data_IF_703193641536
#
_entry.id   IF_703193641536
#
_cell.length_a   1.000
_cell.length_b   1.000
_cell.length_c   1.000
_cell.angle_alpha   90.00
_cell.angle_beta   90.00
_cell.angle_gamma   90.00
#
_symmetry.space_group_name_H-M   'P 1'
#
loop_
_entity.id
_entity.type
_entity.pdbx_description
1 polymer ?
#
# COMPACT_ATOMS: atom_id res chain seq x y z
N UNK A 1 -6.83 -10.64 -8.56
CA UNK A 1 -6.41 -10.63 -9.76
C UNK A 1 -6.55 -9.04 -10.38
N UNK A 2 -5.65 -8.57 -10.70
CA UNK A 2 -5.85 -7.29 -11.23
C UNK A 2 -6.10 -6.81 -13.17
N UNK A 3 -6.99 -6.55 -13.54
CA UNK A 3 -6.86 -6.66 -15.03
C UNK A 3 -7.11 -5.08 -15.34
N UNK A 4 -5.95 -4.26 -16.22
CA UNK A 4 -6.01 -3.43 -16.92
C UNK A 4 -6.06 -3.63 -18.37
N UNK A 5 -7.06 -2.42 -18.81
CA UNK A 5 -6.86 -2.39 -20.59
C UNK A 5 -6.86 -1.18 -21.03
N UNK A 6 -5.90 -0.93 -21.98
CA UNK A 6 -5.88 0.15 -22.80
C UNK A 6 -5.79 1.72 -21.90
N UNK A 7 -4.95 1.59 -20.92
CA UNK A 7 -4.90 2.53 -19.58
C UNK A 7 -4.06 3.98 -20.38
N UNK A 8 -4.72 5.08 -20.72
CA UNK A 8 -4.12 6.10 -20.65
C UNK A 8 -4.64 7.36 -19.81
N UNK A 9 -3.17 8.02 -19.35
CA UNK A 9 -3.31 9.38 -18.47
C UNK A 9 -2.30 10.13 -18.62
N UNK A 10 -3.13 11.51 -18.99
CA UNK A 10 -2.66 12.72 -19.22
C UNK A 10 -2.65 13.67 -17.54
N UNK A 11 -1.19 14.59 -18.33
CA UNK A 11 -1.49 16.12 -17.47
C UNK A 11 -0.65 16.88 -18.14
N UNK A 12 -2.52 17.11 -18.42
CA UNK A 12 -2.76 18.32 -19.49
C UNK A 12 -2.40 17.27 -20.87
N UNK A 13 -1.17 18.45 -21.59
CA UNK A 13 -0.78 18.10 -23.09
C UNK A 13 0.40 17.12 -22.90
N UNK A 14 0.81 16.34 -21.49
CA UNK A 14 1.52 15.36 -21.35
C UNK A 14 0.95 14.30 -20.85
N UNK A 15 1.28 12.60 -21.63
CA UNK A 15 0.61 11.45 -21.84
C UNK A 15 1.77 10.87 -20.72
N UNK A 16 1.78 10.34 -19.50
CA UNK A 16 2.04 9.76 -18.11
C UNK A 16 2.09 8.24 -18.56
N UNK A 17 0.64 7.66 -18.95
CA UNK A 17 0.29 6.32 -19.34
C UNK A 17 -0.13 6.53 -20.87
N UNK A 18 0.32 5.84 -21.65
CA UNK A 18 -0.22 5.43 -23.68
C UNK A 18 -0.43 4.27 -23.43
N UNK A 19 -2.04 4.01 -23.54
CA UNK A 19 -2.37 2.40 -23.35
C UNK A 19 -2.10 1.28 -22.76
N UNK A 20 -1.91 1.67 -21.71
CA UNK A 20 -0.95 0.31 -20.60
C UNK A 20 -2.25 -0.66 -20.83
N UNK A 21 -1.46 -2.06 -20.93
CA UNK A 21 -3.00 -3.35 -20.73
C UNK A 21 -1.80 -4.49 -20.31
N UNK A 22 -2.50 -4.85 -18.66
CA UNK A 22 -2.13 -5.63 -18.30
C UNK A 22 -2.78 -6.65 -17.35
N UNK A 23 -2.39 -8.04 -17.54
CA UNK A 23 -3.24 -8.81 -16.33
C UNK A 23 -2.44 -9.40 -15.14
N UNK A 24 -2.80 -9.25 -14.34
CA UNK A 24 -2.00 -9.87 -12.73
C UNK A 24 -2.73 -10.56 -12.13
N UNK A 25 -2.43 -11.66 -11.64
CA UNK A 25 -2.59 -12.80 -11.37
C UNK A 25 -3.01 -13.20 -9.72
N UNK A 26 -3.95 -13.80 -8.99
CA UNK A 26 -4.10 -14.12 -7.75
C UNK A 26 -2.65 -14.71 -7.16
N UNK A 27 -2.17 -14.60 -6.17
CA UNK A 27 -0.98 -14.61 -5.95
C UNK A 27 0.09 -14.61 -6.81
N UNK A 28 0.17 -13.62 -7.53
CA UNK A 28 1.63 -13.08 -8.46
C UNK A 28 1.96 -12.00 -7.73
N UNK A 29 3.49 -12.04 -7.64
CA UNK A 29 4.49 -10.75 -6.99
C UNK A 29 4.21 -10.35 -8.41
N UNK A 30 4.17 -9.15 -8.90
CA UNK A 30 4.34 -8.39 -10.10
C UNK A 30 5.02 -7.31 -9.54
N UNK A 31 6.54 -7.07 -10.34
CA UNK A 31 7.15 -5.75 -10.67
C UNK A 31 7.40 -4.79 -11.63
N UNK A 32 6.87 -3.69 -11.24
CA UNK A 32 7.29 -2.52 -12.57
C UNK A 32 8.39 -2.18 -12.28
N UNK A 33 9.27 -2.07 -13.39
CA UNK A 33 10.40 -1.62 -13.41
C UNK A 33 10.66 -0.73 -15.02
N UNK A 34 11.29 0.15 -14.95
CA UNK A 34 11.68 1.23 -15.71
C UNK A 34 12.55 2.39 -15.22
N UNK A 35 12.53 3.65 -16.04
CA UNK A 35 13.55 4.66 -15.40
C UNK A 35 12.53 5.56 -14.91
N UNK A 36 13.25 6.72 -14.13
CA UNK A 36 12.07 7.50 -13.69
C UNK A 36 11.54 8.60 -14.70
N UNK A 37 10.24 8.69 -14.51
CA UNK A 37 9.54 9.15 -15.69
C UNK A 37 8.67 8.41 -16.85
N UNK A 38 9.12 7.09 -16.57
CA UNK A 38 8.22 6.08 -17.24
C UNK A 38 6.98 5.97 -17.31
N UNK A 39 6.38 6.45 -16.13
CA UNK A 39 4.85 6.64 -16.08
C UNK A 39 4.43 5.63 -14.70
N UNK A 40 5.57 4.61 -13.97
CA UNK A 40 5.32 4.05 -12.66
C UNK A 40 4.45 4.59 -11.41
N UNK A 41 5.01 5.83 -10.90
CA UNK A 41 4.06 6.22 -10.14
C UNK A 41 2.55 6.91 -10.39
N UNK A 42 2.40 7.11 -11.70
CA UNK A 42 1.07 7.46 -12.10
C UNK A 42 0.32 6.09 -12.07
N UNK A 43 0.80 5.05 -12.55
CA UNK A 43 0.17 3.55 -12.65
C UNK A 43 -0.37 3.41 -10.92
N UNK A 44 0.81 3.08 -10.22
CA UNK A 44 0.50 3.26 -9.45
C UNK A 44 -0.25 3.79 -8.31
N UNK A 45 -0.69 5.20 -8.44
CA UNK A 45 -1.85 6.01 -7.94
C UNK A 45 -3.19 5.86 -8.47
N UNK A 46 -3.47 5.71 -9.70
CA UNK A 46 -4.58 5.17 -10.11
C UNK A 46 -4.75 4.00 -9.82
N UNK A 47 -3.87 2.58 -9.44
CA UNK A 47 -3.86 1.65 -9.09
C UNK A 47 -4.41 1.65 -7.72
N UNK A 48 -4.15 2.49 -6.92
CA UNK A 48 -4.33 2.76 -5.29
C UNK A 48 -5.41 4.43 -5.41
N UNK A 49 -6.39 4.53 -5.96
CA UNK A 49 -7.30 4.77 -6.28
C UNK A 49 -6.93 6.56 -5.67
N UNK A 50 -5.77 7.12 -6.09
CA UNK A 50 -4.92 8.39 -6.14
C UNK A 50 -5.28 9.35 -6.53
N UNK A 51 -5.53 8.64 -8.02
CA UNK A 51 -5.82 9.49 -9.69
C UNK A 51 -7.29 8.78 -10.02
N UNK A 52 -8.17 9.89 -10.57
CA UNK A 52 -9.48 9.27 -11.15
C UNK A 52 -9.08 8.66 -12.16
N UNK A 53 -9.64 7.54 -12.74
CA UNK A 53 -9.13 7.27 -13.90
C UNK A 53 -9.61 8.30 -15.49
N UNK A 54 -8.99 8.10 -16.13
CA UNK A 54 -9.25 8.80 -17.36
C UNK A 54 -9.48 7.91 -18.34
N UNK A 55 -8.81 7.57 -19.51
CA UNK A 55 -9.19 6.42 -19.94
C UNK A 55 -9.32 4.92 -20.25
N UNK A 56 -9.48 4.08 -20.59
CA UNK A 56 -9.40 2.56 -20.59
C UNK A 56 -10.07 2.24 -19.57
N UNK A 57 -9.99 0.86 -18.89
CA UNK A 57 -10.68 0.22 -17.84
C UNK A 57 -9.17 -0.70 -17.09
N UNK A 58 -10.19 -0.28 -15.77
CA UNK A 58 -9.04 -0.96 -14.32
C UNK A 58 -10.30 -2.04 -13.54
N UNK A 59 -9.79 -3.20 -13.33
CA UNK A 59 -10.77 -3.74 -12.46
C UNK A 59 -10.10 -4.78 -11.48
N UNK A 60 -10.42 -4.58 -10.29
CA UNK A 60 -9.08 -5.07 -8.71
C UNK A 60 -10.61 -6.22 -8.24
N UNK A 61 -9.77 -7.11 -8.34
CA UNK A 61 -10.60 -8.22 -7.71
C UNK A 61 -12.24 -8.38 -8.00
N UNK A 62 -12.32 -7.86 -9.21
CA UNK A 62 -14.20 -8.26 -9.68
C UNK A 62 -14.59 -6.92 -9.85
N UNK A 63 -14.11 -5.78 -9.12
CA UNK A 63 -14.57 -4.28 -9.05
C UNK A 63 -13.91 -3.49 -10.14
N UNK A 64 -14.84 -2.53 -10.55
CA UNK A 64 -14.36 -1.84 -11.64
C UNK A 64 -14.19 -0.43 -10.73
N UNK A 65 -12.80 -0.22 -11.34
CA UNK A 65 -11.79 0.80 -10.47
C UNK A 65 -12.99 2.47 -10.67
N UNK A 66 -13.55 2.81 -11.53
CA UNK A 66 -14.19 4.14 -11.80
C UNK A 66 -15.10 4.25 -11.40
N UNK A 67 -16.26 3.25 -10.94
CA UNK A 67 -17.76 3.28 -10.58
C UNK A 67 -17.64 2.70 -9.00
N UNK A 68 -16.86 1.55 -8.51
CA UNK A 68 -16.73 1.11 -7.19
C UNK A 68 -15.55 0.77 -6.80
N UNK A 69 -15.25 2.21 -6.88
CA UNK A 69 -13.31 2.62 -5.82
C UNK A 69 -13.73 2.48 -4.44
N UNK A 70 -14.86 2.48 -3.74
CA UNK A 70 -14.90 2.08 -2.37
C UNK A 70 -14.20 0.57 -2.10
N UNK A 71 -14.75 0.22 -3.10
CA UNK A 71 -14.87 -1.70 -2.56
C UNK A 71 -13.37 -1.91 -2.89
N UNK A 72 -13.03 -1.38 -4.50
CA UNK A 72 -11.64 -1.17 -4.42
C UNK A 72 -10.80 -1.16 -2.94
N UNK A 73 -11.02 0.02 -2.58
CA UNK A 73 -10.44 0.55 -1.59
C UNK A 73 -10.12 -0.33 -0.52
N UNK A 74 -11.39 -1.13 -0.05
CA UNK A 74 -11.61 -2.02 0.84
C UNK A 74 -10.83 -3.31 0.40
N UNK A 75 -10.10 -3.83 -0.96
CA UNK A 75 -9.73 -4.71 -1.30
C UNK A 75 -8.13 -4.24 -1.17
N UNK A 76 -7.55 -3.52 -1.14
CA UNK A 76 -6.05 -3.29 -1.53
C UNK A 76 -5.88 -2.58 -0.40
N UNK A 77 -4.34 -2.88 0.13
CA UNK A 77 -3.72 -2.35 0.93
C UNK A 77 -2.61 -1.48 0.46
N UNK A 78 -2.10 0.06 0.95
CA UNK A 78 -1.21 0.81 0.02
C UNK A 78 0.05 0.95 0.94
N UNK A 79 0.92 0.83 0.25
CA UNK A 79 2.38 0.93 1.27
C UNK A 79 3.06 2.28 0.20
N UNK A 80 2.65 3.66 0.93
CA UNK A 80 4.19 4.41 -0.12
C UNK A 80 5.11 4.94 -0.19
N UNK A 81 6.04 5.28 -0.87
CA UNK A 81 7.41 5.79 -0.70
C UNK A 81 7.48 6.47 0.55
N UNK A 82 6.97 7.69 0.46
CA UNK A 82 7.07 8.21 1.96
C UNK A 82 5.61 7.89 2.92
N UNK A 83 6.26 7.63 3.78
CA UNK A 83 5.82 6.99 5.15
C UNK A 83 4.50 7.42 5.82
N UNK A 84 3.24 7.25 6.09
CA UNK A 84 2.07 7.88 6.28
C UNK A 84 1.91 7.37 8.08
N UNK A 85 2.82 7.34 8.62
CA UNK A 85 3.14 7.15 9.81
C UNK A 85 2.88 8.21 10.77
N UNK A 86 1.90 8.80 11.71
CA UNK A 86 2.39 9.82 12.61
C UNK A 86 3.09 9.67 13.59
N UNK A 87 4.50 9.86 13.90
CA UNK A 87 5.60 10.52 14.20
C UNK A 87 5.27 10.86 16.09
N UNK A 88 4.27 11.02 16.39
CA UNK A 88 3.67 11.77 17.56
C UNK A 88 3.18 10.28 18.33
N UNK A 89 2.64 9.89 17.42
CA UNK A 89 1.71 8.89 17.97
C UNK A 89 2.35 7.29 18.23
N UNK A 90 2.44 6.48 18.91
CA UNK A 90 2.79 5.09 19.36
C UNK A 90 2.57 3.93 18.37
N UNK A 91 3.55 3.49 18.17
CA UNK A 91 3.10 2.35 17.07
C UNK A 91 1.98 1.20 16.91
N UNK A 92 1.19 0.98 18.41
CA UNK A 92 0.06 0.64 18.90
C UNK A 92 -1.25 1.61 17.95
N UNK A 93 -0.91 3.03 18.41
CA UNK A 93 -1.91 3.86 18.37
C UNK A 93 -1.88 4.23 16.71
N UNK A 94 -0.79 4.32 15.98
CA UNK A 94 -1.02 4.44 14.50
C UNK A 94 -1.97 2.98 13.95
N UNK A 95 -1.97 1.96 14.46
CA UNK A 95 -2.96 0.41 14.15
C UNK A 95 -4.04 1.16 14.46
N UNK A 96 -4.27 1.23 15.33
CA UNK A 96 -5.72 1.57 16.19
C UNK A 96 -6.68 2.66 14.95
N UNK A 97 -5.71 3.50 15.11
CA UNK A 97 -5.95 4.87 14.37
C UNK A 97 -6.21 4.38 12.68
N UNK A 98 -5.58 3.45 11.96
CA UNK A 98 -5.60 3.06 10.64
C UNK A 98 -7.20 1.80 10.81
N UNK A 99 -7.03 0.97 11.65
CA UNK A 99 -8.32 -0.29 11.89
C UNK A 99 -9.51 1.05 12.07
N UNK A 100 -9.87 2.20 12.80
CA UNK A 100 -11.25 2.67 12.82
C UNK A 100 -11.53 3.39 11.26
N UNK A 101 -10.66 4.07 10.72
CA UNK A 101 -10.79 4.39 9.17
C UNK A 101 -11.46 3.42 8.26
N UNK A 102 -10.90 1.73 9.07
CA UNK A 102 -11.38 0.81 7.99
C UNK A 102 -12.65 0.00 9.00
N UNK A 103 -13.39 0.47 10.18
CA UNK A 103 -14.30 0.11 10.62
C UNK A 103 -13.61 -0.86 11.54
N UNK A 104 -12.74 -0.88 11.96
CA UNK A 104 -12.45 -2.28 12.95
C UNK A 104 -12.10 -1.95 13.84
N UNK A 105 -12.81 -2.27 15.29
CA UNK A 105 -13.19 -1.99 16.25
C UNK A 105 -12.72 -3.18 17.32
N UNK A 106 -13.11 -2.84 18.73
CA UNK A 106 -12.83 -3.80 20.17
C UNK A 106 -11.89 -4.60 20.15
N UNK A 107 -12.04 -5.83 20.78
CA UNK A 107 -11.33 -7.02 20.53
C UNK A 107 -10.90 -8.28 19.18
N UNK A 108 -11.13 -7.27 18.11
CA UNK A 108 -10.95 -7.93 16.97
C UNK A 108 -9.45 -7.31 16.62
N UNK A 109 -9.70 -5.20 16.44
CA UNK A 109 -8.93 -4.94 16.34
C UNK A 109 -7.43 -4.80 17.16
N UNK A 110 -8.07 -4.94 18.14
CA UNK A 110 -6.64 -5.57 19.73
C UNK A 110 -5.67 -6.52 18.75
N UNK A 111 -6.59 -7.97 18.84
CA UNK A 111 -6.11 -9.02 18.47
C UNK A 111 -5.34 -8.82 17.33
N UNK A 112 -5.73 -8.10 15.92
CA UNK A 112 -5.31 -8.00 14.69
C UNK A 112 -4.27 -7.17 14.97
N UNK A 113 -4.02 -6.05 15.54
CA UNK A 113 -3.02 -5.73 15.99
C UNK A 113 -1.92 -6.29 17.04
N UNK A 114 -2.45 -6.60 17.94
CA UNK A 114 -1.28 -7.80 18.35
C UNK A 114 -0.39 -8.41 17.08
N UNK A 115 -0.98 -9.82 16.56
CA UNK A 115 -0.39 -10.66 15.58
C UNK A 115 0.17 -9.85 14.21
N UNK A 116 -0.10 -8.70 14.22
CA UNK A 116 1.02 -7.81 13.36
C UNK A 116 2.32 -7.78 13.83
N UNK A 117 2.38 -6.84 15.50
CA UNK A 117 3.25 -5.98 15.87
C UNK A 117 4.03 -7.34 16.16
N UNK A 118 3.52 -8.35 16.24
CA UNK A 118 4.40 -9.82 16.70
C UNK A 118 4.95 -10.11 15.38
N UNK A 119 4.22 -10.16 13.96
CA UNK A 119 4.72 -10.79 12.99
C UNK A 119 6.01 -9.55 12.37
N UNK A 120 5.68 -8.65 12.64
CA UNK A 120 6.34 -7.34 12.13
C UNK A 120 8.37 -7.00 13.21
N UNK A 121 8.23 -8.22 14.39
CA UNK A 121 8.68 -7.93 15.18
C UNK A 121 8.76 -6.58 16.21
N UNK A 122 7.59 -5.88 16.50
CA UNK A 122 7.52 -4.80 16.85
C UNK A 122 7.37 -4.41 18.02
N UNK A 123 6.65 -5.64 18.85
CA UNK A 123 5.99 -6.06 20.20
C UNK A 123 6.56 -5.40 21.38
N UNK A 124 7.97 -5.54 21.23
CA UNK A 124 8.64 -4.90 22.39
C UNK A 124 8.32 -3.25 22.28
N UNK A 125 8.35 -2.41 21.15
CA UNK A 125 8.32 -1.38 21.02
C UNK A 125 6.99 -0.67 20.59
N UNK A 126 5.76 -1.32 20.84
CA UNK A 126 4.44 -1.19 20.58
C UNK A 126 3.89 0.15 21.32
N UNK A 127 4.34 0.30 22.50
CA UNK A 127 4.23 1.77 23.39
C UNK A 127 4.88 2.89 22.81
N UNK A 128 6.26 2.92 22.25
CA UNK A 128 7.37 3.72 21.87
C UNK A 128 6.83 4.80 20.66
N UNK A 129 6.42 5.98 20.95
CA UNK A 129 6.71 6.79 19.65
C UNK A 129 7.26 6.29 18.77
N UNK A 130 6.59 6.17 17.16
CA UNK A 130 7.07 6.29 16.31
C UNK A 130 8.01 7.12 15.81
N UNK A 131 8.30 8.78 16.06
CA UNK A 131 9.80 9.20 15.83
C UNK A 131 10.84 8.42 16.56
N UNK A 132 10.88 7.81 17.37
CA UNK A 132 12.07 6.95 18.09
C UNK A 132 12.55 5.70 17.17
N UNK A 133 11.70 5.54 15.88
CA UNK A 133 11.97 4.37 15.41
C UNK A 133 12.88 4.33 14.21
N UNK A 134 13.41 3.49 13.82
CA UNK A 134 14.86 3.55 13.18
C UNK A 134 13.84 3.55 12.01
N UNK A 135 14.79 3.57 10.53
CA UNK A 135 13.90 3.48 8.75
C UNK A 135 13.67 2.41 8.57
N UNK A 136 13.89 1.45 9.25
CA UNK A 136 13.42 -0.10 8.86
C UNK A 136 12.18 -0.28 9.82
N UNK A 137 12.33 -0.28 10.98
CA UNK A 137 10.97 -0.31 12.00
C UNK A 137 9.89 0.66 11.50
N UNK A 138 10.09 2.01 10.97
CA UNK A 138 9.20 2.60 10.57
C UNK A 138 8.31 1.56 9.01
N UNK A 139 9.30 1.14 8.41
CA UNK A 139 8.75 0.58 7.47
C UNK A 139 8.03 -0.46 7.77
N UNK A 140 8.67 -1.25 8.38
CA UNK A 140 7.84 -2.39 8.69
C UNK A 140 6.74 -2.10 9.47
N UNK A 141 6.41 -0.93 10.10
CA UNK A 141 5.27 -1.00 10.75
C UNK A 141 4.25 -0.24 9.53
N UNK A 142 4.53 0.42 8.78
CA UNK A 142 3.80 1.15 7.71
C UNK A 142 3.38 0.01 6.70
N UNK A 143 3.60 -1.37 6.74
CA UNK A 143 3.31 -2.29 5.90
C UNK A 143 2.42 -2.91 6.80
N UNK A 144 2.73 -3.25 8.20
CA UNK A 144 1.62 -3.60 9.30
C UNK A 144 0.29 -2.92 9.22
N UNK A 145 0.35 -1.90 8.67
CA UNK A 145 -0.77 -0.65 8.71
C UNK A 145 -1.49 -1.09 7.31
N UNK A 146 -0.63 -0.97 6.31
CA UNK A 146 -1.48 -1.20 5.30
C UNK A 146 -2.11 -2.32 5.13
N UNK A 147 -1.37 -3.65 6.24
CA UNK A 147 -1.97 -5.47 5.93
C UNK A 147 -2.82 -5.18 7.03
N UNK A 148 -3.95 -4.24 7.72
CA UNK A 148 -4.30 -4.10 8.97
C UNK A 148 -6.05 -4.87 9.01
N UNK A 149 -6.31 -4.18 7.80
CA UNK A 149 -7.65 -5.04 6.96
C UNK A 149 -8.31 -5.96 6.66
N UNK A 150 -6.85 -6.75 6.02
CA UNK A 150 -6.71 -7.65 5.58
C UNK A 150 -7.01 -7.71 3.74
N UNK A 151 -6.25 -6.56 3.42
CA UNK A 151 -6.34 -6.78 2.14
C UNK A 151 -6.07 -8.09 1.08
N UNK A 152 -6.85 -7.84 0.04
CA UNK A 152 -6.29 -9.31 -0.59
C UNK A 152 -5.23 -8.70 -2.17
N UNK A 153 -5.06 -7.41 -1.95
CA UNK A 153 -3.95 -6.94 -2.72
C UNK A 153 -3.09 -6.14 -2.10
N UNK A 154 -1.90 -6.51 -1.75
CA UNK A 154 -0.64 -5.31 -1.32
C UNK A 154 -0.12 -4.52 -2.51
N UNK A 155 -0.18 -3.22 -2.44
CA UNK A 155 0.55 -2.05 -3.74
C UNK A 155 1.78 -1.48 -2.91
N UNK A 156 2.79 -1.47 -3.23
CA UNK A 156 4.31 -1.09 -2.44
C UNK A 156 5.02 -0.01 -3.72
N UNK A 157 4.85 1.34 -3.32
CA UNK A 157 5.59 2.22 -4.12
C UNK A 157 6.87 2.22 -3.67
N UNK A 158 7.90 1.92 -4.13
CA UNK A 158 9.16 1.46 -3.86
C UNK A 158 9.82 1.37 -2.70
N UNK A 159 9.41 -0.35 -1.85
CA UNK A 159 9.57 -0.43 -0.44
C UNK A 159 10.70 -0.65 0.10
N UNK A 160 11.79 -0.93 -0.66
CA UNK A 160 13.06 -0.62 -0.09
C UNK A 160 13.95 0.36 -0.65
N UNK A 161 13.62 1.69 -0.97
CA UNK A 161 14.19 2.84 -1.43
C UNK A 161 14.21 3.36 0.47
N UNK A 162 15.35 3.95 0.40
CA UNK A 162 16.47 4.81 1.68
C UNK A 162 16.27 3.48 2.81
N UNK A 163 15.86 2.37 2.61
CA UNK A 163 16.40 1.25 3.40
C UNK A 163 17.92 0.87 3.56
N UNK A 164 18.51 0.31 4.77
CA UNK A 164 19.61 0.17 4.82
C UNK A 164 19.79 -1.38 4.10
N UNK A 165 21.00 -2.06 3.95
CA UNK A 165 20.88 -3.59 3.16
C UNK A 165 20.03 -4.85 3.96
N UNK A 166 20.40 -4.63 5.66
CA UNK A 166 19.51 -5.73 6.57
C UNK A 166 18.29 -5.43 6.55
N UNK A 167 17.52 -4.06 6.45
CA UNK A 167 15.85 -3.73 6.21
C UNK A 167 15.25 -4.31 4.87
N UNK A 168 16.65 -4.09 3.82
CA UNK A 168 15.67 -4.80 2.59
C UNK A 168 15.74 -6.43 2.22
N UNK A 169 16.46 -7.07 3.14
CA UNK A 169 16.76 -8.35 3.24
C UNK A 169 15.54 -8.70 4.02
N UNK A 170 15.30 -7.97 5.46
CA UNK A 170 14.47 -8.35 5.95
C UNK A 170 12.99 -8.44 5.31
N UNK A 171 12.18 -7.32 4.61
CA UNK A 171 11.00 -6.91 3.48
C UNK A 171 11.18 -8.39 2.94
N UNK A 172 12.26 -8.36 2.19
CA UNK A 172 11.33 -9.64 0.96
C UNK A 172 12.17 -11.29 1.41
N UNK A 173 12.61 -11.64 3.15
CA UNK A 173 12.52 -12.31 3.68
C UNK A 173 10.58 -13.16 4.34
#
# INVERSE_FOLDING_TARGET
MIEIGDLTYRYGKRAALRGVSLRIEEGEIFGFLGPNGSGKTTLFRVLSTLLALQEGHVQIEGFDLRSEFRQVRRTIGVVFQYPSLDLKLTARENLIHQGHLYGLFGKALHTRIGMLLERFSLTERAGERVETFSGGMRRRLEIAKGLLHTPRILILDEPSTGLDPGARFDLWA
#
